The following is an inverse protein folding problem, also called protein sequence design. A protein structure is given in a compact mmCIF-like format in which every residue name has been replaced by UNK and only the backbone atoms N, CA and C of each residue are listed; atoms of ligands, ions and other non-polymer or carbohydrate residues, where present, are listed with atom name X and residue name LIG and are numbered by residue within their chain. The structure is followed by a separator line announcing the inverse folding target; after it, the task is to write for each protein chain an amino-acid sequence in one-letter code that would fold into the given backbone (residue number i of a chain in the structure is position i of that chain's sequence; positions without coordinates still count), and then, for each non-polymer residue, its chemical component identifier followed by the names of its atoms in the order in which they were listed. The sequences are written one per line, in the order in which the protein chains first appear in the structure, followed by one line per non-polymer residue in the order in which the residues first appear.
data_IF_917018632301
#
_entry.id   IF_917018632301
#
_cell.length_a   1.000
_cell.length_b   1.000
_cell.length_c   1.000
_cell.angle_alpha   90.00
_cell.angle_beta   90.00
_cell.angle_gamma   90.00
#
_symmetry.space_group_name_H-M   'P 1'
#
loop_
_entity.id
_entity.type
_entity.pdbx_description
1 polymer ?
#
# COMPACT_ATOMS: atom_id res chain seq x y z
N UNK A 1 30.02 -13.18 7.80
CA UNK A 1 29.34 -12.06 8.37
C UNK A 1 29.28 -11.01 7.97
N UNK A 2 28.45 -10.65 7.16
CA UNK A 2 28.34 -9.88 6.44
C UNK A 2 26.51 -8.93 6.60
N UNK A 3 27.10 -7.79 6.97
CA UNK A 3 25.48 -7.22 7.29
C UNK A 3 25.33 -6.22 6.01
N UNK A 4 23.83 -6.84 5.92
CA UNK A 4 22.72 -6.39 5.35
C UNK A 4 21.71 -5.64 5.68
N UNK A 5 20.85 -4.54 5.02
CA UNK A 5 20.18 -3.82 5.60
C UNK A 5 19.01 -4.41 5.79
N UNK A 6 17.96 -3.85 6.63
CA UNK A 6 17.12 -4.60 7.70
C UNK A 6 15.68 -4.88 6.51
N UNK A 7 16.05 -3.98 5.41
CA UNK A 7 14.52 -4.06 4.49
C UNK A 7 15.46 -5.32 3.58
N UNK A 8 16.76 -5.41 3.88
CA UNK A 8 16.43 -6.68 2.85
C UNK A 8 16.61 -8.50 3.86
N UNK A 9 15.46 -8.34 4.72
CA UNK A 9 15.52 -9.66 5.53
C UNK A 9 14.27 -9.95 4.95
N UNK A 10 13.96 -10.98 4.18
CA UNK A 10 13.16 -11.86 3.36
C UNK A 10 12.16 -10.53 2.21
N UNK A 11 13.08 -10.23 1.78
CA UNK A 11 12.70 -9.43 0.35
C UNK A 11 13.08 -9.92 -1.01
N UNK A 12 13.17 -11.49 -0.50
CA UNK A 12 13.11 -12.36 -1.85
C UNK A 12 14.39 -12.61 -2.59
N UNK A 13 15.45 -11.10 -2.37
CA UNK A 13 16.71 -11.83 -2.72
C UNK A 13 17.78 -12.62 -1.43
N UNK A 14 19.07 -13.22 -2.13
CA UNK A 14 20.17 -13.86 -1.66
C UNK A 14 20.74 -12.45 -1.76
N UNK A 15 20.47 -11.50 -0.48
CA UNK A 15 21.81 -10.82 0.17
C UNK A 15 23.34 -11.17 1.09
N UNK A 16 22.77 -12.31 1.31
CA UNK A 16 23.56 -12.71 2.53
C UNK A 16 24.11 -14.22 1.82
N UNK A 17 25.64 -14.24 1.68
CA UNK A 17 26.26 -15.90 0.90
C UNK A 17 25.74 -17.02 1.84
N UNK A 18 25.43 -16.85 3.15
CA UNK A 18 24.26 -18.11 3.77
C UNK A 18 23.19 -17.89 3.63
N UNK A 19 22.49 -17.46 2.68
CA UNK A 19 20.84 -17.01 2.19
C UNK A 19 20.55 -16.78 3.54
N UNK A 20 20.63 -16.55 5.16
CA UNK A 20 20.53 -16.26 5.95
C UNK A 20 19.41 -15.20 6.53
N UNK A 21 19.27 -14.27 5.72
CA UNK A 21 18.63 -13.26 5.13
C UNK A 21 16.80 -13.55 5.26
N UNK A 22 16.55 -14.85 3.98
CA UNK A 22 15.72 -15.60 3.29
C UNK A 22 15.08 -16.71 4.27
N UNK A 23 15.75 -16.90 5.46
CA UNK A 23 16.03 -18.20 6.46
C UNK A 23 14.88 -17.56 7.34
N UNK A 24 13.83 -18.30 7.64
CA UNK A 24 13.25 -18.47 9.25
C UNK A 24 12.05 -16.99 9.50
N UNK A 25 12.14 -16.43 7.83
CA UNK A 25 11.02 -15.57 7.52
C UNK A 25 9.72 -15.47 8.18
N UNK A 26 9.01 -15.36 9.71
CA UNK A 26 7.99 -15.59 10.65
C UNK A 26 6.85 -15.66 9.17
N UNK A 27 6.60 -16.83 9.08
CA UNK A 27 5.58 -17.20 8.48
C UNK A 27 4.84 -15.61 7.51
N UNK A 28 4.73 -14.92 6.24
CA UNK A 28 3.81 -13.94 6.13
C UNK A 28 2.45 -15.00 5.71
N UNK A 29 1.29 -14.56 6.79
CA UNK A 29 0.16 -15.31 6.81
C UNK A 29 -0.06 -16.27 5.76
N UNK A 30 -0.75 -17.12 6.34
CA UNK A 30 -0.94 -18.35 5.46
C UNK A 30 -1.80 -18.05 4.06
N UNK A 31 -1.20 -17.59 2.96
CA UNK A 31 -1.63 -17.64 1.76
C UNK A 31 -1.45 -15.57 1.31
N UNK A 32 0.13 -15.19 2.06
CA UNK A 32 0.29 -14.12 1.43
C UNK A 32 2.07 -14.55 1.16
N UNK A 33 2.09 -14.92 -0.49
CA UNK A 33 3.00 -15.09 -1.10
C UNK A 33 3.99 -13.37 -1.03
N UNK A 34 3.17 -12.59 -1.07
CA UNK A 34 3.98 -11.34 -1.08
C UNK A 34 3.79 -10.75 0.14
N UNK A 35 4.69 -9.28 0.38
CA UNK A 35 4.78 -7.98 0.83
C UNK A 35 3.82 -7.30 0.81
N UNK A 36 3.33 -6.49 2.19
CA UNK A 36 1.46 -5.70 2.16
C UNK A 36 2.24 -4.66 0.69
N UNK A 37 3.51 -4.34 0.60
CA UNK A 37 3.66 -3.22 -0.38
C UNK A 37 3.93 -3.67 -1.82
N UNK A 38 3.69 -5.26 -2.10
CA UNK A 38 3.64 -5.78 -3.32
C UNK A 38 2.76 -6.69 -3.81
N UNK A 39 2.69 -6.93 -5.39
CA UNK A 39 1.27 -6.89 -5.85
C UNK A 39 1.78 -8.62 -6.24
N UNK A 40 1.01 -9.61 -6.02
CA UNK A 40 1.16 -11.05 -6.56
C UNK A 40 0.58 -11.34 -7.53
N UNK A 41 1.75 -11.34 -8.78
CA UNK A 41 0.72 -11.78 -10.19
C UNK A 41 -0.45 -13.07 -10.34
N UNK A 42 -0.75 -13.51 -10.89
CA UNK A 42 -2.37 -14.10 -10.75
C UNK A 42 -1.68 -16.16 -11.16
N UNK A 43 -1.16 -16.12 -12.05
CA UNK A 43 -0.57 -17.11 -12.97
C UNK A 43 1.03 -17.57 -12.33
N UNK A 44 1.99 -16.32 -11.92
CA UNK A 44 3.30 -16.32 -11.46
C UNK A 44 3.22 -16.43 -9.88
N UNK A 45 4.09 -17.26 -9.44
CA UNK A 45 4.82 -17.05 -8.10
C UNK A 45 5.51 -16.15 -7.74
N UNK A 46 5.29 -14.48 -8.88
CA UNK A 46 6.26 -13.56 -8.45
C UNK A 46 5.35 -12.29 -8.57
N UNK A 47 5.81 -11.59 -7.49
CA UNK A 47 5.98 -10.21 -6.70
C UNK A 47 6.42 -9.57 -6.87
N UNK A 48 5.43 -8.26 -7.64
CA UNK A 48 5.90 -6.49 -8.03
C UNK A 48 5.51 -5.87 -6.85
N UNK A 49 6.25 -4.78 -7.23
CA UNK A 49 6.11 -3.48 -6.45
C UNK A 49 4.15 -2.96 -6.54
N UNK A 50 3.87 -2.93 -5.61
CA UNK A 50 2.68 -2.11 -5.54
C UNK A 50 2.24 -1.28 -6.51
N UNK A 51 3.54 -0.58 -6.91
CA UNK A 51 3.46 0.98 -7.96
C UNK A 51 3.31 0.03 -9.41
N UNK A 52 3.28 -1.07 -9.46
CA UNK A 52 3.43 -1.62 -10.88
C UNK A 52 2.02 -2.03 -11.15
N UNK A 53 1.48 -1.86 -9.95
CA UNK A 53 -0.15 -2.62 -10.38
C UNK A 53 -0.81 -1.81 -11.22
N UNK A 54 -1.30 -1.42 -12.01
CA UNK A 54 -2.07 -0.58 -12.96
C UNK A 54 -0.91 0.44 -13.29
N UNK A 55 -0.31 0.28 -13.58
CA UNK A 55 0.75 1.57 -14.15
C UNK A 55 0.83 1.34 -15.74
N UNK A 56 -0.17 0.73 -16.30
CA UNK A 56 -0.09 0.58 -17.96
C UNK A 56 1.08 0.13 -18.49
N UNK A 57 1.44 -0.74 -17.54
CA UNK A 57 2.57 -1.69 -18.24
C UNK A 57 2.81 -2.95 -18.02
N UNK A 58 3.19 -3.94 -18.46
CA UNK A 58 2.96 -5.47 -18.70
C UNK A 58 3.95 -5.63 -17.79
N UNK A 59 3.66 -6.24 -16.02
CA UNK A 59 5.34 -6.47 -15.68
C UNK A 59 4.77 -8.06 -15.15
N UNK A 60 3.76 -8.57 -14.95
CA UNK A 60 3.11 -9.72 -14.60
C UNK A 60 3.24 -10.30 -16.01
N UNK A 61 3.67 -12.06 -16.33
CA UNK A 61 3.16 -12.73 -17.58
C UNK A 61 2.25 -12.68 -18.39
N UNK A 62 1.31 -12.47 -17.48
CA UNK A 62 0.19 -12.86 -17.82
C UNK A 62 -0.87 -11.89 -17.75
N UNK A 63 -0.30 -10.42 -17.17
CA UNK A 63 -1.00 -9.03 -17.45
C UNK A 63 -1.63 -9.03 -16.27
N UNK A 64 -1.63 -9.71 -15.44
CA UNK A 64 -2.64 -9.93 -14.17
C UNK A 64 -2.48 -8.68 -13.43
N UNK A 65 -1.56 -7.37 -13.31
CA UNK A 65 -1.44 -6.42 -13.03
C UNK A 65 -2.04 -5.82 -13.88
N UNK A 66 -2.34 -5.41 -14.95
CA UNK A 66 -3.08 -4.51 -15.78
C UNK A 66 -4.97 -4.77 -15.90
N UNK A 67 -5.33 -5.75 -15.42
CA UNK A 67 -6.43 -6.28 -15.61
C UNK A 67 -7.71 -5.80 -14.03
N UNK A 68 -8.57 -5.22 -14.66
CA UNK A 68 -9.65 -5.20 -13.53
C UNK A 68 -9.26 -3.49 -13.00
N UNK A 69 -8.14 -3.30 -13.42
CA UNK A 69 -8.14 -1.69 -12.93
C UNK A 69 -9.38 -0.55 -12.56
N UNK A 70 -9.31 0.56 -12.10
CA UNK A 70 -9.96 1.51 -11.52
C UNK A 70 -9.31 2.81 -11.07
N UNK A 71 -9.74 3.94 -11.74
CA UNK A 71 -9.05 5.05 -11.51
C UNK A 71 -9.83 5.34 -9.57
N UNK A 72 -8.63 6.17 -8.85
CA UNK A 72 -9.17 6.98 -7.55
C UNK A 72 -10.30 7.36 -7.75
N UNK A 73 -11.49 7.23 -7.04
CA UNK A 73 -13.07 8.03 -6.46
C UNK A 73 -13.10 8.38 -5.45
N UNK A 74 -13.98 9.09 -5.23
CA UNK A 74 -14.68 9.47 -3.70
C UNK A 74 -15.83 8.64 -3.49
N UNK A 75 -15.86 7.69 -3.09
CA UNK A 75 -17.19 7.18 -2.01
C UNK A 75 -17.84 7.74 -1.50
N UNK A 76 -17.37 8.82 -0.40
CA UNK A 76 -17.91 9.41 0.48
C UNK A 76 -16.44 10.19 0.92
N UNK A 77 -17.13 11.61 0.68
CA UNK A 77 -16.48 12.70 1.79
C UNK A 77 -16.95 13.09 3.17
N UNK A 78 -16.12 14.20 3.91
CA UNK A 78 -16.39 14.61 5.01
C UNK A 78 -17.50 15.78 4.46
N UNK A 79 -18.20 15.73 5.36
CA UNK A 79 -19.36 16.72 5.49
C UNK A 79 -18.49 18.09 4.84
N UNK A 80 -18.93 19.74 4.48
CA UNK A 80 -18.45 20.68 3.67
C UNK A 80 -18.52 21.61 5.16
N UNK A 81 -19.28 21.39 6.32
CA UNK A 81 -19.50 22.28 6.96
C UNK A 81 -20.02 21.17 8.44
N UNK A 82 -19.20 21.43 9.45
CA UNK A 82 -19.48 21.16 10.73
C UNK A 82 -19.54 22.01 11.70
N UNK A 83 -20.67 21.83 12.66
CA UNK A 83 -20.65 23.00 13.93
C UNK A 83 -20.59 21.93 15.03
N UNK A 84 -19.50 22.44 15.53
CA UNK A 84 -18.95 21.70 16.82
C UNK A 84 -18.79 22.87 18.27
N UNK A 85 -19.34 22.23 19.43
CA UNK A 85 -19.01 22.40 20.34
C UNK A 85 -17.85 22.49 21.33
N UNK A 86 -17.23 23.90 22.05
CA UNK A 86 -16.10 23.51 22.68
C UNK A 86 -15.92 22.67 23.44
N UNK A 87 -15.04 21.79 23.05
CA UNK A 87 -14.27 20.90 23.81
C UNK A 87 -14.81 18.97 23.34
N UNK A 88 -15.26 19.02 21.85
CA UNK A 88 -16.10 18.31 21.13
C UNK A 88 -14.72 17.85 20.47
N UNK A 89 -14.62 16.47 20.03
CA UNK A 89 -13.38 15.86 19.04
C UNK A 89 -14.11 15.91 17.77
N UNK A 90 -13.35 16.60 16.35
CA UNK A 90 -13.16 16.39 15.12
C UNK A 90 -13.32 14.97 14.72
N UNK A 91 -14.22 14.79 14.29
CA UNK A 91 -13.56 13.62 13.44
C UNK A 91 -13.66 13.62 11.52
N UNK A 92 -13.02 13.30 11.15
CA UNK A 92 -13.07 13.69 9.42
C UNK A 92 -12.90 12.20 8.67
N UNK A 93 -13.77 12.09 7.93
CA UNK A 93 -13.51 10.87 7.37
C UNK A 93 -13.94 11.01 5.87
N UNK A 94 -12.91 10.16 4.95
CA UNK A 94 -13.21 9.42 3.84
C UNK A 94 -12.78 8.24 3.24
N UNK A 95 -13.59 8.15 2.51
CA UNK A 95 -13.61 7.13 1.50
C UNK A 95 -13.04 6.80 0.10
N UNK A 96 -11.94 6.76 -0.31
CA UNK A 96 -11.61 6.23 -1.46
C UNK A 96 -11.54 4.67 -2.12
N UNK A 97 -11.87 4.90 -3.19
CA UNK A 97 -12.10 3.78 -3.99
C UNK A 97 -11.58 2.99 -5.33
N UNK A 98 -10.38 2.84 -5.31
CA UNK A 98 -10.25 2.29 -7.05
C UNK A 98 -9.23 0.96 -6.75
N UNK A 99 -8.69 0.06 -8.08
CA UNK A 99 -7.86 -0.80 -7.64
C UNK A 99 -6.53 0.07 -8.55
N UNK A 100 -5.32 -0.21 -7.99
CA UNK A 100 -5.14 -0.99 -6.44
C UNK A 100 -6.03 0.05 -5.83
N UNK A 101 -5.62 -0.13 -4.62
CA UNK A 101 -6.40 0.49 -3.29
C UNK A 101 -6.17 2.07 -3.13
N UNK A 102 -6.57 3.01 -2.87
CA UNK A 102 -6.06 3.98 -3.47
C UNK A 102 -5.21 4.72 -1.97
N UNK A 103 -3.86 5.74 -1.74
CA UNK A 103 -3.94 6.49 -0.64
C UNK A 103 -4.13 7.87 -0.77
N UNK A 104 -4.72 8.01 0.61
CA UNK A 104 -5.74 9.17 0.86
C UNK A 104 -4.60 9.97 1.46
N UNK A 105 -4.10 10.74 1.05
CA UNK A 105 -3.20 11.81 1.27
C UNK A 105 -4.45 13.22 2.09
N UNK A 106 -4.31 13.88 3.11
CA UNK A 106 -5.10 14.75 4.01
C UNK A 106 -4.03 15.83 3.75
N UNK A 107 -4.75 17.19 3.32
CA UNK A 107 -4.16 18.57 3.51
C UNK A 107 -5.02 19.19 4.45
N UNK A 108 -4.41 19.84 5.59
CA UNK A 108 -5.14 20.79 6.13
C UNK A 108 -4.89 22.14 5.96
N UNK A 109 -5.73 23.23 5.56
CA UNK A 109 -5.43 24.71 5.19
C UNK A 109 -6.35 25.47 6.27
N UNK A 110 -5.67 25.54 7.67
CA UNK A 110 -6.19 26.57 8.47
C UNK A 110 -5.81 27.98 8.00
N UNK A 111 -7.19 28.61 8.01
CA UNK A 111 -7.32 29.95 8.43
C UNK A 111 -7.48 30.54 9.68
N UNK A 112 -7.16 31.75 9.43
CA UNK A 112 -7.44 31.94 10.90
C UNK A 112 -8.17 31.81 11.92
N UNK A 113 -7.95 31.27 13.00
CA UNK A 113 -8.83 30.62 13.83
C UNK A 113 -8.89 32.41 14.68
N UNK A 114 -10.30 32.57 15.01
CA UNK A 114 -10.84 33.67 16.02
C UNK A 114 -10.42 32.90 17.06
N UNK A 115 -9.87 33.73 18.24
CA UNK A 115 -9.87 34.02 19.50
C UNK A 115 -11.46 34.35 20.29
#
# INVERSE_FOLDING_TARGET
RKCVLKTWRCDGDFDCEDQSDEMNCESKAPGAVCSPSEFHCRKENRCIPRSYHCDMHKDCADNSDEIGCSKPTIAYGPPATLNLTIGATLIITCKAVAIPTPIVNWRLNWHHVPE
#
